data_IF_681315932323
#
_entry.id   IF_681315932323
#
_cell.length_a   1.000
_cell.length_b   1.000
_cell.length_c   1.000
_cell.angle_alpha   90.00
_cell.angle_beta   90.00
_cell.angle_gamma   90.00
#
_symmetry.space_group_name_H-M   'P 1'
#
loop_
_entity.id
_entity.type
_entity.pdbx_description
1 polymer ?
#
# COMPACT_ATOMS: atom_id res chain seq x y z
N UNK A 1 -5.07 3.25 -4.02
CA UNK A 1 -5.53 4.14 -4.18
C UNK A 1 -6.92 4.38 -4.42
N UNK A 2 -7.66 5.47 -3.92
CA UNK A 2 -8.85 5.73 -3.92
C UNK A 2 -10.01 5.06 -2.53
N UNK A 3 -11.25 5.20 -2.89
CA UNK A 3 -12.14 5.00 -2.26
C UNK A 3 -12.83 3.87 -1.57
N UNK A 4 -13.98 3.19 -0.22
CA UNK A 4 -13.68 4.58 0.32
C UNK A 4 -12.43 4.09 1.73
N UNK A 5 -11.96 2.78 1.62
CA UNK A 5 -11.52 2.41 2.95
C UNK A 5 -10.06 1.81 2.44
N UNK A 6 -8.70 1.54 2.98
CA UNK A 6 -7.72 1.58 2.36
C UNK A 6 -7.32 0.12 2.95
N UNK A 7 -6.73 -0.16 4.23
CA UNK A 7 -7.02 -0.84 5.03
C UNK A 7 -7.98 -1.47 6.23
N UNK A 8 -8.16 -2.64 6.18
CA UNK A 8 -9.12 -3.36 7.29
C UNK A 8 -8.38 -4.36 7.90
N UNK A 9 -8.17 -3.96 9.37
CA UNK A 9 -8.28 -5.11 10.36
C UNK A 9 -9.29 -5.86 10.49
N UNK A 10 -9.94 -7.12 10.37
CA UNK A 10 -11.23 -7.00 10.62
C UNK A 10 -10.80 -8.88 12.11
N UNK A 11 -11.39 -8.46 13.10
CA UNK A 11 -11.75 -8.91 14.02
C UNK A 11 -13.10 -9.56 14.59
N UNK A 12 -14.20 -9.46 13.71
CA UNK A 12 -15.38 -8.94 14.12
C UNK A 12 -15.84 -10.63 13.76
N UNK A 13 -15.18 -11.44 13.13
CA UNK A 13 -15.73 -12.96 13.15
C UNK A 13 -15.67 -13.55 14.18
N UNK A 14 -14.45 -13.34 15.34
CA UNK A 14 -14.38 -13.67 16.66
C UNK A 14 -13.00 -13.91 17.08
N UNK A 15 -12.20 -13.72 15.82
CA UNK A 15 -10.56 -14.32 15.94
C UNK A 15 -9.80 -12.69 16.10
N UNK A 16 -9.14 -12.07 17.05
CA UNK A 16 -8.42 -11.08 17.10
C UNK A 16 -6.93 -10.99 16.36
N UNK A 17 -7.45 -10.58 15.08
CA UNK A 17 -6.58 -10.56 13.94
C UNK A 17 -5.33 -9.25 14.29
N UNK A 18 -5.68 -8.43 14.95
CA UNK A 18 -5.11 -7.52 15.04
C UNK A 18 -3.96 -7.86 16.09
N UNK A 19 -4.00 -9.25 16.80
CA UNK A 19 -2.43 -9.74 17.05
C UNK A 19 -1.61 -10.61 16.35
N UNK A 20 -1.69 -10.75 14.85
CA UNK A 20 -0.80 -10.85 14.22
C UNK A 20 0.29 -9.74 13.61
N UNK A 21 -0.19 -8.57 14.31
CA UNK A 21 0.70 -7.23 14.54
C UNK A 21 1.71 -7.22 15.18
N UNK A 22 1.14 -7.75 16.13
CA UNK A 22 2.31 -7.75 17.86
C UNK A 22 2.89 -9.15 17.39
N UNK A 23 2.59 -10.37 16.95
CA UNK A 23 3.18 -11.20 16.28
C UNK A 23 4.19 -11.25 14.97
N UNK A 24 4.15 -10.10 14.52
CA UNK A 24 4.81 -9.85 13.31
C UNK A 24 4.43 -11.41 12.34
N UNK A 25 3.37 -11.48 12.12
CA UNK A 25 2.80 -12.70 11.22
C UNK A 25 2.09 -11.81 10.05
N UNK A 26 1.62 -10.43 10.42
CA UNK A 26 0.65 -9.65 9.63
C UNK A 26 2.01 -8.31 9.30
N UNK A 27 2.30 -7.63 8.34
CA UNK A 27 3.44 -6.63 7.76
C UNK A 27 2.71 -6.51 6.77
N UNK A 28 2.72 -4.62 6.78
CA UNK A 28 2.37 -3.65 6.19
C UNK A 28 3.40 -2.96 6.02
N UNK A 29 4.38 -2.92 5.43
CA UNK A 29 5.76 -2.20 5.17
C UNK A 29 6.23 -1.27 3.71
N UNK A 30 6.44 -0.13 3.74
CA UNK A 30 6.67 0.72 2.29
C UNK A 30 5.53 0.64 1.48
N UNK A 31 4.62 0.87 1.97
CA UNK A 31 3.13 0.53 1.58
C UNK A 31 2.53 2.28 1.18
N UNK A 32 2.21 2.74 0.25
CA UNK A 32 1.93 4.37 -0.06
C UNK A 32 0.22 3.77 0.11
N UNK A 33 -0.54 5.36 0.97
CA UNK A 33 -2.01 5.06 0.63
C UNK A 33 -2.28 6.25 0.38
N UNK A 34 -3.28 6.55 -0.99
CA UNK A 34 -3.89 7.80 -1.18
C UNK A 34 -5.01 7.71 -1.93
N UNK A 35 -5.94 8.75 -0.96
CA UNK A 35 -7.37 9.10 -1.92
C UNK A 35 -8.14 8.66 -1.12
N UNK A 36 -7.80 7.88 -0.08
CA UNK A 36 -8.93 6.89 0.94
C UNK A 36 -9.26 8.02 1.86
N UNK A 37 -10.91 7.79 2.01
CA UNK A 37 -11.50 8.98 2.85
C UNK A 37 -11.31 8.18 4.57
N UNK A 38 -11.02 6.90 4.31
CA UNK A 38 -10.57 5.84 5.54
C UNK A 38 -9.64 5.27 5.46
N UNK A 39 -8.11 6.10 6.01
CA UNK A 39 -7.16 4.79 5.48
C UNK A 39 -7.14 3.96 6.21
N UNK A 40 -7.31 3.64 7.43
CA UNK A 40 -7.39 2.66 8.08
C UNK A 40 -8.79 2.31 9.09
N UNK A 41 -9.45 0.80 8.89
CA UNK A 41 -10.17 0.81 10.32
C UNK A 41 -9.75 -0.42 11.07
N UNK A 42 -9.99 -1.01 11.82
CA UNK A 42 -10.39 -1.57 12.68
C UNK A 42 -12.24 -2.34 12.95
N UNK A 43 -12.38 -3.32 13.04
CA UNK A 43 -13.66 -4.50 13.66
C UNK A 43 -13.17 -5.34 14.86
N UNK A 44 -13.87 -4.78 15.76
CA UNK A 44 -13.39 -5.58 16.88
C UNK A 44 -14.38 -6.72 17.28
N UNK A 45 -13.38 -7.67 17.53
CA UNK A 45 -14.28 -9.12 17.88
C UNK A 45 -15.03 -9.01 18.91
N UNK A 46 -16.09 -9.50 18.85
CA UNK A 46 -17.53 -8.98 19.44
C UNK A 46 -17.25 -10.36 21.16
N UNK A 47 -16.48 -11.14 20.68
CA UNK A 47 -16.39 -12.41 21.62
C UNK A 47 -15.02 -12.36 22.65
N UNK A 48 -13.80 -11.87 21.89
CA UNK A 48 -12.67 -11.94 22.20
C UNK A 48 -11.93 -10.10 21.65
N UNK A 49 -12.60 -9.34 22.69
CA UNK A 49 -11.67 -8.20 22.32
C UNK A 49 -10.49 -7.56 23.03
N UNK A 50 -9.75 -6.70 22.28
CA UNK A 50 -7.99 -6.63 22.48
C UNK A 50 -8.12 -5.82 22.37
N UNK A 51 -8.78 -4.82 22.59
CA UNK A 51 -8.76 -3.36 23.06
C UNK A 51 -7.81 -2.23 22.08
N UNK A 52 -8.03 -3.07 20.86
CA UNK A 52 -7.50 -2.24 19.79
C UNK A 52 -9.09 -1.09 19.44
N UNK A 53 -8.17 -0.33 18.65
CA UNK A 53 -9.30 0.69 17.72
C UNK A 53 -8.56 1.55 16.75
N UNK A 54 -9.58 2.14 15.74
CA UNK A 54 -9.02 2.55 14.60
C UNK A 54 -7.57 3.66 14.67
N UNK A 55 -7.41 4.45 15.73
CA UNK A 55 -6.29 4.78 15.81
C UNK A 55 -4.90 4.15 16.28
N UNK A 56 -5.06 2.98 17.24
CA UNK A 56 -3.84 2.08 17.41
C UNK A 56 -3.81 1.29 16.33
N UNK A 57 -4.82 1.24 15.64
CA UNK A 57 -3.97 0.65 13.76
C UNK A 57 -3.57 1.62 12.97
N UNK A 58 -3.80 3.00 13.27
CA UNK A 58 -3.25 4.19 12.29
C UNK A 58 -1.83 4.42 12.71
N UNK A 59 -1.64 4.09 14.62
CA UNK A 59 -0.19 4.47 15.12
C UNK A 59 0.64 3.69 14.69
N UNK A 60 0.21 2.08 14.72
CA UNK A 60 0.89 0.99 14.19
C UNK A 60 1.38 1.53 12.45
N UNK A 61 0.63 1.83 11.68
CA UNK A 61 0.66 1.84 10.22
C UNK A 61 1.52 3.07 9.74
N UNK A 62 1.15 3.82 10.56
CA UNK A 62 1.92 5.04 10.32
C UNK A 62 3.55 5.20 11.03
N UNK A 63 3.33 4.13 11.90
CA UNK A 63 5.15 3.58 12.79
C UNK A 63 6.34 3.97 11.91
N UNK A 64 7.03 5.60 11.77
CA UNK A 64 8.26 5.20 11.05
C UNK A 64 9.54 4.26 10.25
N UNK A 65 8.98 3.41 11.47
CA UNK A 65 10.09 2.55 11.31
C UNK A 65 9.14 1.11 10.06
N UNK A 66 8.13 1.25 10.05
CA UNK A 66 7.51 0.76 8.84
C UNK A 66 7.73 1.91 7.33
N UNK A 67 7.78 2.30 7.15
CA UNK A 67 7.85 3.26 6.13
C UNK A 67 6.90 3.53 5.47
N UNK A 68 5.73 3.29 5.70
CA UNK A 68 4.50 3.11 5.14
C UNK A 68 4.24 5.18 4.85
N UNK A 69 3.24 5.81 4.27
CA UNK A 69 2.62 7.11 4.00
C UNK A 69 1.61 7.08 3.66
N UNK A 70 0.55 7.91 3.68
CA UNK A 70 -0.73 8.26 3.62
C UNK A 70 -0.67 9.95 2.83
N UNK A 71 -1.21 9.72 1.46
CA UNK A 71 -1.22 10.76 0.76
C UNK A 71 -2.86 11.16 1.21
N UNK A 72 -3.07 12.35 0.87
CA UNK A 72 -5.00 13.23 0.93
C UNK A 72 -4.81 12.96 0.13
N UNK A 73 -4.74 12.69 -1.34
CA UNK A 73 -4.90 12.97 -2.33
C UNK A 73 -4.41 12.09 -3.53
N UNK A 74 -5.10 11.68 -4.28
CA UNK A 74 -4.83 10.03 -5.18
C UNK A 74 -3.50 11.22 -6.32
N UNK A 75 -3.96 12.04 -6.62
CA UNK A 75 -3.13 13.09 -7.54
C UNK A 75 -1.70 13.34 -6.83
N UNK A 76 -0.93 12.80 -5.29
CA UNK A 76 -0.18 13.23 -4.81
C UNK A 76 0.79 11.62 -5.22
N UNK A 77 0.52 10.80 -5.44
CA UNK A 77 0.91 9.43 -5.71
C UNK A 77 1.64 9.47 -7.14
N UNK A 78 1.49 10.57 -7.98
CA UNK A 78 1.81 11.30 -8.94
C UNK A 78 2.14 10.49 -10.44
N UNK A 79 0.95 9.70 -10.54
CA UNK A 79 0.63 8.70 -11.57
C UNK A 79 0.35 9.95 -13.22
N UNK A 80 0.37 9.36 -14.14
CA UNK A 80 0.61 9.75 -15.20
C UNK A 80 -0.95 9.73 -15.53
N UNK A 81 -1.77 8.71 -15.77
CA UNK A 81 -3.32 9.07 -16.07
C UNK A 81 -4.25 7.92 -15.50
N UNK A 82 -4.30 7.77 -13.74
CA UNK A 82 -4.36 6.46 -13.62
C UNK A 82 -5.99 6.24 -13.58
N UNK A 83 -6.83 7.38 -14.36
CA UNK A 83 -8.60 7.02 -13.88
C UNK A 83 -8.93 7.83 -15.28
N UNK A 84 -8.16 7.57 -16.47
CA UNK A 84 -8.42 8.18 -17.82
C UNK A 84 -8.31 7.14 -18.60
N UNK A 85 -9.97 6.68 -18.70
CA UNK A 85 -10.46 5.50 -19.42
C UNK A 85 -10.22 5.23 -20.73
N UNK A 86 -10.45 6.32 -21.59
CA UNK A 86 -9.62 6.76 -22.67
C UNK A 86 -8.31 6.30 -23.14
N UNK A 87 -7.43 6.79 -22.05
CA UNK A 87 -6.09 7.01 -21.97
C UNK A 87 -5.08 6.54 -21.01
N UNK A 88 -5.57 5.11 -20.75
CA UNK A 88 -5.47 4.83 -19.21
C UNK A 88 -3.93 4.92 -18.95
N UNK A 89 -3.03 5.44 -18.26
CA UNK A 89 -1.91 5.35 -17.98
C UNK A 89 -1.47 5.45 -16.20
N UNK A 90 -1.28 4.31 -15.48
CA UNK A 90 -1.06 4.32 -14.21
C UNK A 90 0.64 4.25 -13.64
N UNK A 91 0.85 4.81 -14.95
CA UNK A 91 2.66 4.55 -14.83
C UNK A 91 3.19 5.78 -13.95
N UNK A 92 3.87 5.54 -12.90
CA UNK A 92 4.46 6.88 -11.78
C UNK A 92 5.16 7.89 -12.73
N UNK A 93 4.77 9.02 -12.32
CA UNK A 93 6.10 9.85 -13.05
C UNK A 93 7.05 10.11 -12.46
N UNK A 94 8.48 9.75 -13.27
CA UNK A 94 9.74 9.64 -12.67
C UNK A 94 10.68 10.89 -12.39
N UNK A 95 11.84 10.44 -12.04
CA UNK A 95 12.69 12.16 -11.61
C UNK A 95 12.03 13.15 -10.79
N UNK A 96 12.45 13.80 -10.30
CA UNK A 96 11.79 15.14 -9.77
C UNK A 96 10.63 15.39 -9.80
N UNK A 97 9.84 14.96 -10.90
CA UNK A 97 8.08 15.28 -10.80
C UNK A 97 7.51 14.00 -10.65
N UNK A 98 7.91 13.01 -10.64
CA UNK A 98 7.54 11.63 -9.17
C UNK A 98 7.37 11.69 -7.83
N UNK A 99 6.20 11.19 -7.10
CA UNK A 99 6.67 10.98 -5.80
C UNK A 99 7.89 10.38 -4.99
N UNK A 100 8.49 10.91 -4.46
CA UNK A 100 9.85 9.83 -4.11
C UNK A 100 9.55 8.73 -3.81
N UNK A 101 9.04 8.70 -2.71
CA UNK A 101 8.69 7.18 -2.08
C UNK A 101 8.08 6.08 -3.00
N UNK A 102 7.26 6.75 -3.78
CA UNK A 102 7.19 5.36 -4.73
C UNK A 102 8.35 5.66 -5.89
N UNK A 103 8.89 6.45 -6.62
CA UNK A 103 9.46 6.15 -7.57
C UNK A 103 11.04 5.19 -6.69
N UNK A 104 11.46 5.40 -5.59
CA UNK A 104 12.53 4.68 -4.93
C UNK A 104 12.54 4.68 -3.44
N UNK A 105 11.36 4.42 -2.83
CA UNK A 105 11.19 3.98 -1.58
C UNK A 105 11.11 2.80 -1.19
N UNK A 106 11.00 1.59 -2.01
CA UNK A 106 10.40 0.44 -1.57
C UNK A 106 11.62 -0.18 -1.22
N UNK A 107 11.81 -1.42 -0.15
CA UNK A 107 12.59 -1.96 0.92
C UNK A 107 12.30 -3.33 0.89
N UNK A 108 12.94 -4.06 0.40
CA UNK A 108 13.15 -5.64 0.89
C UNK A 108 14.01 -6.31 1.57
N UNK A 109 14.36 -5.58 2.32
CA UNK A 109 15.54 -6.20 3.62
C UNK A 109 14.46 -6.53 4.61
N UNK A 110 13.11 -7.00 4.86
CA UNK A 110 12.65 -7.76 5.97
C UNK A 110 13.27 -9.23 5.24
N UNK A 111 13.56 -10.10 6.37
CA UNK A 111 14.04 -11.50 6.25
C UNK A 111 13.26 -12.52 5.53
N UNK A 112 11.43 -12.10 5.63
CA UNK A 112 10.55 -12.95 5.42
C UNK A 112 10.37 -12.92 3.56
N UNK A 113 10.99 -11.64 2.54
CA UNK A 113 11.20 -11.24 1.52
C UNK A 113 12.55 -12.03 1.30
N UNK A 114 13.73 -12.49 1.93
CA UNK A 114 14.84 -12.54 1.26
C UNK A 114 15.23 -13.86 0.26
N UNK A 115 14.25 -14.64 -0.16
CA UNK A 115 13.82 -16.22 -0.93
C UNK A 115 14.58 -15.13 -2.57
N UNK A 116 15.06 -16.03 -2.90
CA UNK A 116 15.59 -16.08 -4.16
C UNK A 116 14.05 -15.64 -5.32
N UNK A 117 12.77 -16.25 -5.11
CA UNK A 117 11.84 -15.94 -5.96
C UNK A 117 11.37 -14.16 -5.88
N UNK A 118 11.67 -13.75 -4.86
CA UNK A 118 11.41 -11.91 -5.18
C UNK A 118 12.64 -11.60 -5.46
N UNK A 119 11.78 -10.93 -6.60
CA UNK A 119 12.74 -9.95 -7.51
C UNK A 119 13.02 -8.53 -6.63
N UNK A 120 14.16 -7.87 -5.95
CA UNK A 120 13.84 -6.55 -5.33
C UNK A 120 13.78 -5.42 -6.05
N UNK A 121 12.99 -4.71 -6.14
CA UNK A 121 12.85 -3.62 -7.22
C UNK A 121 13.18 -2.26 -5.97
N UNK A 122 13.30 -0.82 -6.23
CA UNK A 122 13.24 0.23 -6.10
C UNK A 122 12.39 1.23 -5.71
N UNK A 123 11.02 1.00 -6.54
CA UNK A 123 10.03 1.63 -6.47
C UNK A 123 8.61 0.86 -6.02
N UNK A 124 7.68 1.38 -5.14
CA UNK A 124 6.99 0.82 -4.23
C UNK A 124 5.31 0.93 -5.63
N UNK A 125 4.80 -0.16 -5.36
CA UNK A 125 3.77 -0.80 -6.28
C UNK A 125 4.15 -1.37 -7.96
N UNK A 126 3.16 -2.02 -8.46
CA UNK A 126 3.48 -2.66 -9.53
C UNK A 126 4.29 -2.66 -10.62
N UNK A 127 4.28 -1.10 -11.19
CA UNK A 127 4.72 -0.84 -12.13
C UNK A 127 5.87 0.64 -12.03
N UNK A 128 6.45 0.11 -12.83
CA UNK A 128 8.04 0.82 -12.69
C UNK A 128 8.16 2.54 -12.95
N UNK A 129 8.58 3.57 -12.91
CA UNK A 129 8.25 4.79 -13.38
C UNK A 129 9.49 4.65 -14.71
N UNK A 130 10.07 4.03 -14.94
CA UNK A 130 10.85 3.59 -16.06
C UNK A 130 11.58 2.06 -16.48
N UNK A 131 11.69 1.78 -17.82
CA UNK A 131 12.18 0.60 -18.39
C UNK A 131 10.76 -0.23 -18.43
N UNK A 132 11.48 -1.66 -18.59
CA UNK A 132 11.15 -2.69 -18.74
C UNK A 132 9.51 -3.05 -18.27
N UNK A 133 9.53 -2.91 -16.78
CA UNK A 133 8.85 -3.26 -15.56
C UNK A 133 7.95 -2.03 -15.58
N UNK A 134 7.99 -1.16 -17.13
CA UNK A 134 6.14 0.03 -16.55
C UNK A 134 5.56 -0.17 -17.83
N UNK A 135 5.95 -1.17 -18.89
CA UNK A 135 5.21 -1.14 -19.38
C UNK A 135 4.41 -2.90 -19.67
N UNK A 136 4.43 -3.92 -18.41
CA UNK A 136 4.34 -5.06 -18.14
C UNK A 136 2.39 -5.15 -18.17
N UNK A 137 1.55 -4.25 -17.95
CA UNK A 137 0.25 -3.84 -17.67
C UNK A 137 -0.20 -4.10 -19.55
N UNK A 138 0.45 -3.81 -20.23
CA UNK A 138 -0.29 -3.26 -21.29
C UNK A 138 -0.47 -4.60 -22.70
N UNK A 139 -1.39 -4.01 -22.39
CA UNK A 139 -1.97 -5.24 -23.50
C UNK A 139 -3.02 -6.50 -22.27
N UNK A 140 -2.70 -6.26 -20.80
CA UNK A 140 -3.07 -7.30 -20.28
C UNK A 140 -4.83 -6.87 -19.50
N UNK A 141 -4.93 -5.77 -19.77
CA UNK A 141 -5.85 -5.63 -19.40
C UNK A 141 -6.81 -4.31 -20.33
N UNK A 142 -8.42 -5.03 -20.82
CA UNK A 142 -9.03 -4.31 -21.24
C UNK A 142 -9.71 -2.88 -20.47
N UNK A 143 -9.19 -1.38 -20.07
CA UNK A 143 -10.14 -0.65 -19.84
C UNK A 143 -10.88 0.07 -20.64
N UNK A 144 -11.73 0.08 -20.42
CA UNK A 144 -13.79 0.10 -21.80
C UNK A 144 -12.74 0.88 -22.78
#
# INVERSE_FOLDING_TARGET
MGWPQAVLIDASTGTPTDRNIDDSTLRIRFTTLAGNTINVKYSASGATPSGATDASILAWFTNPSFGNTILTNSSEAKLIQPFNYSAFDPTPFAGSNGYAPIVSGANFTDPKLAGSFFTTVTYRGAISPAGVESTWWKGWTRFQ
#
